data_IF_958335117242
#
_entry.id   IF_958335117242
#
_cell.length_a   1.000
_cell.length_b   1.000
_cell.length_c   1.000
_cell.angle_alpha   90.00
_cell.angle_beta   90.00
_cell.angle_gamma   90.00
#
_symmetry.space_group_name_H-M   'P 1'
#
loop_
_entity.id
_entity.type
_entity.pdbx_description
1 polymer ?
#
# COMPACT_ATOMS: atom_id res chain seq x y z
N UNK A 1 -4.69 -14.45 6.95
CA UNK A 1 -4.80 -14.05 5.77
C UNK A 1 -3.70 -14.02 5.06
N UNK A 2 -3.72 -15.09 3.84
CA UNK A 2 -2.40 -15.29 2.85
C UNK A 2 -2.18 -14.50 1.56
N UNK A 3 -1.25 -14.09 0.78
CA UNK A 3 -1.39 -13.12 -0.08
C UNK A 3 -0.60 -14.24 -1.19
N UNK A 4 -0.88 -13.97 -2.56
CA UNK A 4 -0.10 -15.18 -3.73
C UNK A 4 -0.19 -14.07 -4.66
N UNK A 5 1.45 -13.78 -4.94
CA UNK A 5 1.51 -13.03 -6.26
C UNK A 5 1.10 -13.46 -7.32
N UNK A 6 0.17 -13.13 -8.26
CA UNK A 6 -0.47 -13.72 -9.49
C UNK A 6 0.56 -13.99 -10.76
N UNK A 7 1.26 -12.86 -10.71
CA UNK A 7 2.82 -12.80 -11.44
C UNK A 7 3.87 -14.00 -11.45
N UNK A 8 3.99 -13.92 -10.27
CA UNK A 8 5.11 -14.50 -9.98
C UNK A 8 5.28 -15.98 -8.96
N UNK A 9 4.10 -15.99 -8.48
CA UNK A 9 3.54 -16.85 -7.63
C UNK A 9 4.01 -16.91 -5.65
N UNK A 10 4.48 -16.06 -5.63
CA UNK A 10 5.03 -15.62 -4.13
C UNK A 10 4.44 -15.30 -3.53
N UNK A 11 4.49 -16.11 -2.56
CA UNK A 11 3.52 -16.58 -1.14
C UNK A 11 3.96 -16.07 -0.04
N UNK A 12 2.85 -15.26 0.75
CA UNK A 12 3.72 -15.11 1.90
C UNK A 12 2.07 -14.40 3.02
N UNK A 13 2.17 -14.31 4.34
CA UNK A 13 1.00 -13.70 5.16
C UNK A 13 0.55 -12.26 4.55
N UNK A 14 -0.26 -11.75 4.43
CA UNK A 14 -1.23 -10.47 3.96
C UNK A 14 -0.51 -9.50 4.34
N UNK A 15 -0.67 -9.58 6.07
CA UNK A 15 -0.37 -8.27 6.44
C UNK A 15 1.52 -8.34 6.66
N UNK A 16 1.79 -9.19 6.68
CA UNK A 16 3.45 -9.12 6.39
C UNK A 16 3.87 -8.27 5.10
N UNK A 17 2.76 -8.87 4.02
CA UNK A 17 3.56 -8.28 2.83
C UNK A 17 2.63 -6.96 2.10
N UNK A 18 1.53 -6.38 3.30
CA UNK A 18 1.46 -5.21 3.83
C UNK A 18 2.12 -4.36 4.42
N UNK A 19 3.10 -4.88 5.23
CA UNK A 19 4.13 -4.17 6.07
C UNK A 19 5.32 -4.03 5.15
N UNK A 20 5.29 -5.05 4.10
CA UNK A 20 7.00 -4.54 3.28
C UNK A 20 6.41 -3.60 2.26
N UNK A 21 5.42 -3.49 1.34
CA UNK A 21 4.82 -2.60 0.50
C UNK A 21 4.76 -1.33 1.19
N UNK A 22 4.41 -0.54 2.46
CA UNK A 22 4.49 0.76 3.20
C UNK A 22 5.97 1.19 3.23
N UNK A 23 6.32 -0.28 3.56
CA UNK A 23 7.99 0.18 3.73
C UNK A 23 9.13 0.90 2.69
N UNK A 24 8.80 -0.07 1.41
CA UNK A 24 8.53 -0.07 -0.07
C UNK A 24 8.25 1.59 -0.54
N UNK A 25 7.18 2.20 0.01
CA UNK A 25 6.60 3.07 -0.61
C UNK A 25 7.52 4.67 0.57
N UNK A 26 7.51 4.29 1.76
CA UNK A 26 8.24 4.93 2.32
C UNK A 26 9.99 5.37 1.98
N UNK A 27 10.38 4.46 1.56
CA UNK A 27 11.50 4.57 0.94
C UNK A 27 11.77 5.35 -0.24
N UNK A 28 10.78 5.07 -1.16
CA UNK A 28 10.10 5.56 -2.77
C UNK A 28 9.76 7.36 -2.15
N UNK A 29 9.30 7.42 -1.25
CA UNK A 29 9.26 8.88 -1.09
C UNK A 29 10.33 9.31 -0.75
N UNK A 30 11.39 9.02 0.68
CA UNK A 30 12.51 9.62 1.26
C UNK A 30 13.09 9.59 -0.12
N UNK A 31 13.67 8.59 -1.00
CA UNK A 31 14.29 8.83 -2.41
C UNK A 31 14.46 9.83 -3.26
N UNK A 32 12.77 9.91 -3.20
CA UNK A 32 12.31 11.17 -4.11
C UNK A 32 12.55 12.47 -3.71
N UNK A 33 12.95 12.59 -2.75
CA UNK A 33 13.11 13.99 -1.96
C UNK A 33 11.95 14.36 -1.03
N UNK A 34 10.87 13.53 -0.88
CA UNK A 34 9.94 13.73 -0.50
C UNK A 34 9.71 13.83 1.11
N UNK A 35 9.56 15.09 1.75
CA UNK A 35 9.68 15.29 3.08
C UNK A 35 9.07 14.13 3.86
N UNK A 36 9.37 13.43 4.83
CA UNK A 36 8.05 13.16 5.52
C UNK A 36 6.79 14.12 5.95
N UNK A 37 6.26 14.15 5.49
CA UNK A 37 4.84 14.23 5.97
C UNK A 37 4.64 14.17 7.49
N UNK A 38 5.47 14.22 8.13
CA UNK A 38 4.39 14.29 9.71
C UNK A 38 3.03 14.99 10.14
N UNK A 39 2.88 15.65 9.44
CA UNK A 39 1.46 16.20 9.54
C UNK A 39 0.38 14.74 9.71
N UNK A 40 -0.36 14.65 10.64
CA UNK A 40 -1.07 13.70 11.22
C UNK A 40 -2.02 13.04 9.70
N UNK A 41 -2.10 12.05 10.09
CA UNK A 41 -2.70 11.15 9.18
C UNK A 41 -4.44 11.98 8.99
N UNK A 42 -4.74 12.90 8.14
CA UNK A 42 -6.34 13.01 7.52
C UNK A 42 -6.45 11.45 7.35
N UNK A 43 -7.45 11.32 8.41
CA UNK A 43 -8.37 10.03 7.92
C UNK A 43 -8.93 10.12 6.53
N UNK A 44 -8.64 9.73 5.46
CA UNK A 44 -8.86 9.84 4.51
C UNK A 44 -10.11 8.40 4.40
N UNK A 45 -11.56 8.91 4.42
CA UNK A 45 -12.43 7.83 3.98
C UNK A 45 -12.66 7.36 2.63
N UNK A 46 -12.45 5.96 2.71
CA UNK A 46 -12.60 5.17 1.63
C UNK A 46 -13.23 5.32 1.11
N UNK A 47 -12.62 5.93 -0.81
CA UNK A 47 -13.81 7.01 -1.65
C UNK A 47 -14.38 5.49 -2.43
N UNK A 48 -15.93 5.85 -1.72
CA UNK A 48 -16.35 4.15 -2.61
C UNK A 48 -17.06 3.71 -3.46
N UNK A 49 -16.20 2.50 -3.40
CA UNK A 49 -16.73 1.60 -4.58
C UNK A 49 -17.03 2.00 -5.55
N UNK A 50 -16.33 2.50 -6.69
CA UNK A 50 -16.77 3.15 -8.25
C UNK A 50 -17.53 1.62 -8.86
N UNK A 51 -18.87 2.00 -9.04
CA UNK A 51 -19.90 0.91 -9.78
C UNK A 51 -18.96 0.69 -11.37
N UNK A 52 -18.93 -0.82 -11.68
CA UNK A 52 -18.42 -0.60 -13.24
C UNK A 52 -19.89 -0.35 -13.71
N UNK A 53 -19.48 0.17 -14.60
CA UNK A 53 -20.78 0.20 -15.96
C UNK A 53 -20.79 -1.39 -16.38
N UNK A 54 -22.18 -1.96 -16.33
CA UNK A 54 -23.11 -3.64 -17.44
C UNK A 54 -22.70 -2.74 -18.60
#
# INVERSE_FOLDING_TARGET
SKFVCQACGYTANADVNGARNILAAGHAVLACGGMVQSGRPLKQEPTGARQAPV
#
